data_IF_022336989000
#
_entry.id   IF_022336989000
#
_cell.length_a   1.000
_cell.length_b   1.000
_cell.length_c   1.000
_cell.angle_alpha   90.00
_cell.angle_beta   90.00
_cell.angle_gamma   90.00
#
_symmetry.space_group_name_H-M   'P 1'
#
loop_
_entity.id
_entity.type
_entity.pdbx_description
1 polymer ?
#
# COMPACT_ATOMS: atom_id res chain seq x y z
N UNK A 1 -26.72 -4.29 -45.50
CA UNK A 1 -25.91 -3.98 -44.68
C UNK A 1 -25.85 -3.17 -44.32
N UNK A 2 -25.48 -2.96 -42.67
CA UNK A 2 -25.31 -2.20 -41.71
C UNK A 2 -24.16 -1.76 -41.66
N UNK A 3 -23.03 -0.66 -41.58
CA UNK A 3 -21.81 -0.30 -40.85
C UNK A 3 -21.54 -0.23 -40.32
N UNK A 4 -21.27 -1.06 -39.24
CA UNK A 4 -20.94 -0.48 -37.75
C UNK A 4 -19.46 0.08 -37.94
N UNK A 5 -19.68 1.47 -37.41
CA UNK A 5 -18.80 1.92 -37.29
C UNK A 5 -18.14 1.94 -35.79
N UNK A 6 -17.11 1.20 -35.71
CA UNK A 6 -16.50 0.83 -34.35
C UNK A 6 -15.88 2.56 -34.05
N UNK A 7 -16.03 3.46 -33.31
CA UNK A 7 -15.85 4.32 -32.64
C UNK A 7 -14.30 4.51 -31.73
N UNK A 8 -13.11 4.50 -32.53
CA UNK A 8 -11.68 4.54 -31.55
C UNK A 8 -11.66 5.58 -30.59
N UNK A 9 -12.27 5.70 -29.29
CA UNK A 9 -12.70 6.27 -28.61
C UNK A 9 -11.34 6.36 -27.79
N UNK A 10 -10.22 7.52 -28.71
CA UNK A 10 -9.16 8.03 -27.34
C UNK A 10 -9.00 8.23 -26.25
N UNK A 11 -9.50 7.00 -25.42
CA UNK A 11 -9.16 7.52 -23.89
C UNK A 11 -8.35 8.18 -23.39
N UNK A 12 -8.25 9.52 -23.31
CA UNK A 12 -7.44 10.58 -22.74
C UNK A 12 -7.48 10.47 -21.54
N UNK A 13 -6.73 9.75 -21.01
CA UNK A 13 -6.27 9.74 -19.55
C UNK A 13 -5.39 10.44 -18.90
N UNK A 14 -6.18 11.91 -17.78
CA UNK A 14 -5.29 12.38 -17.26
C UNK A 14 -4.70 11.87 -16.56
N UNK A 15 -3.19 11.98 -16.45
CA UNK A 15 -2.50 11.46 -15.24
C UNK A 15 -2.02 12.78 -14.17
N UNK A 16 -2.72 11.91 -13.00
CA UNK A 16 -3.08 13.16 -11.54
C UNK A 16 -0.85 13.57 -11.83
N UNK A 17 -1.24 14.34 -11.29
CA UNK A 17 0.68 15.09 -11.26
C UNK A 17 0.55 15.40 -9.70
N UNK A 18 -0.57 15.85 -9.11
CA UNK A 18 -1.01 16.10 -7.58
C UNK A 18 0.25 15.48 -6.43
N UNK A 19 0.78 16.25 -5.82
CA UNK A 19 1.71 15.68 -4.35
C UNK A 19 1.13 14.45 -3.59
N UNK A 20 1.74 14.18 -3.10
CA UNK A 20 1.14 12.86 -2.22
C UNK A 20 1.21 14.08 -0.18
N UNK A 21 -0.48 14.10 -0.47
CA UNK A 21 -0.94 15.22 0.86
C UNK A 21 -0.52 13.82 1.72
N UNK A 22 -0.48 12.68 2.20
CA UNK A 22 -0.69 11.45 3.40
C UNK A 22 0.51 12.08 4.34
N UNK A 23 1.78 12.14 4.08
CA UNK A 23 2.93 12.70 4.84
C UNK A 23 2.41 13.91 5.44
N UNK A 24 1.40 14.54 4.91
CA UNK A 24 1.10 16.19 5.59
C UNK A 24 0.19 15.67 7.17
N UNK A 25 -0.99 14.96 6.32
CA UNK A 25 -1.82 14.69 7.16
C UNK A 25 -0.97 13.66 8.64
N UNK A 26 -0.27 12.51 8.39
CA UNK A 26 0.31 11.82 9.25
C UNK A 26 1.33 12.62 10.18
N UNK A 27 2.21 14.10 9.59
CA UNK A 27 2.95 14.45 10.72
C UNK A 27 2.34 15.69 11.29
N UNK A 28 0.76 16.15 11.42
CA UNK A 28 0.02 16.66 11.94
C UNK A 28 -0.59 15.69 12.97
N UNK A 29 -1.14 14.34 12.51
CA UNK A 29 -1.41 13.53 13.91
C UNK A 29 -0.10 13.48 14.33
N UNK A 30 1.03 12.87 13.86
CA UNK A 30 1.73 12.28 14.85
C UNK A 30 2.43 13.30 15.77
N UNK A 31 2.92 14.39 15.73
CA UNK A 31 3.53 15.29 16.22
C UNK A 31 2.60 16.18 17.57
N UNK A 32 1.20 15.87 16.99
CA UNK A 32 0.09 16.33 17.73
C UNK A 32 0.17 15.44 19.31
N UNK A 33 -0.32 13.83 18.52
CA UNK A 33 -0.26 13.03 19.34
C UNK A 33 0.95 12.48 20.41
N UNK A 34 2.09 12.63 19.96
CA UNK A 34 3.65 12.82 20.91
C UNK A 34 3.62 14.24 21.96
N UNK A 35 2.81 15.15 21.66
CA UNK A 35 3.05 16.23 22.61
C UNK A 35 1.83 16.68 23.81
N UNK A 36 0.83 15.93 23.22
CA UNK A 36 -0.59 14.79 23.71
C UNK A 36 -0.23 14.00 24.85
N UNK A 37 0.65 12.97 24.43
CA UNK A 37 1.30 11.82 25.53
C UNK A 37 1.72 12.23 26.25
N UNK A 38 3.27 13.08 25.73
CA UNK A 38 3.89 13.39 27.16
C UNK A 38 3.59 13.87 28.00
N UNK A 39 2.33 14.65 27.78
CA UNK A 39 1.45 15.16 28.93
C UNK A 39 0.87 14.07 29.96
N UNK A 40 -0.34 12.91 28.82
CA UNK A 40 -0.35 11.64 29.85
C UNK A 40 0.51 10.78 30.64
N UNK A 41 1.89 11.40 30.20
CA UNK A 41 3.09 10.14 30.43
C UNK A 41 3.20 10.99 31.55
N UNK A 42 2.83 12.22 32.22
CA UNK A 42 3.22 12.85 33.64
C UNK A 42 4.18 14.28 33.49
N UNK A 43 5.07 14.41 32.51
CA UNK A 43 5.76 15.22 32.23
C UNK A 43 5.49 16.71 32.28
N UNK A 44 4.63 17.08 31.35
CA UNK A 44 4.07 18.96 32.42
C UNK A 44 2.34 18.91 31.81
N UNK A 45 1.81 19.56 32.14
CA UNK A 45 0.17 19.69 32.71
C UNK A 45 -0.32 20.37 30.67
N UNK A 46 -1.24 19.76 31.00
CA UNK A 46 -1.73 20.17 29.69
C UNK A 46 -2.10 22.14 29.69
N UNK A 47 -1.46 22.40 28.56
CA UNK A 47 -1.64 23.99 28.06
C UNK A 47 -1.92 24.15 26.56
N UNK A 48 -1.72 25.98 26.20
CA UNK A 48 -2.21 26.18 25.42
C UNK A 48 -0.95 25.62 23.92
N UNK A 49 0.00 24.89 24.12
CA UNK A 49 0.75 24.06 23.25
C UNK A 49 -0.04 22.90 22.73
N UNK A 50 -0.80 22.05 23.14
CA UNK A 50 -1.00 20.87 22.87
C UNK A 50 -2.68 21.51 22.42
N UNK A 51 -3.23 22.48 22.90
CA UNK A 51 -4.35 22.91 22.32
C UNK A 51 -4.08 23.33 20.81
N UNK A 52 -2.93 24.52 20.47
CA UNK A 52 -2.72 25.00 19.56
C UNK A 52 -2.20 24.40 18.22
N UNK A 53 -1.30 22.96 18.80
CA UNK A 53 -0.94 21.40 18.00
C UNK A 53 -2.63 21.17 17.58
N UNK A 54 -3.41 20.64 18.29
CA UNK A 54 -4.35 19.44 18.64
C UNK A 54 -5.27 20.93 17.19
N UNK A 55 -5.81 22.15 17.58
CA UNK A 55 -6.32 23.32 16.50
C UNK A 55 -5.33 23.14 14.94
N UNK A 56 -4.05 23.20 14.59
CA UNK A 56 -3.81 23.99 13.91
C UNK A 56 -3.11 23.05 13.04
N UNK A 57 -2.64 22.05 13.64
CA UNK A 57 -1.66 20.96 12.82
C UNK A 57 -2.40 19.53 12.45
N UNK A 58 -2.84 19.05 14.07
CA UNK A 58 -3.30 17.61 14.45
C UNK A 58 -5.01 18.13 14.03
N UNK A 59 -5.47 19.27 13.62
CA UNK A 59 -6.88 19.28 12.72
C UNK A 59 -7.04 20.20 11.75
N UNK A 60 -6.75 21.18 11.60
CA UNK A 60 -6.94 21.60 10.60
C UNK A 60 -5.95 21.32 9.19
N UNK A 61 -5.00 21.65 9.69
CA UNK A 61 -3.88 20.55 8.48
C UNK A 61 -3.95 19.51 7.98
N UNK A 62 -5.00 18.45 8.87
CA UNK A 62 -4.59 17.11 8.70
C UNK A 62 -6.24 17.00 8.12
N UNK A 63 -7.53 17.67 8.31
CA UNK A 63 -8.81 17.95 8.04
C UNK A 63 -7.74 18.31 6.23
N UNK A 64 -7.21 19.58 5.82
CA UNK A 64 -6.82 19.77 4.67
C UNK A 64 -6.30 18.74 3.65
N UNK A 65 -5.01 17.99 4.53
CA UNK A 65 -4.81 15.90 4.16
C UNK A 65 -6.10 15.70 3.56
N UNK A 66 -6.76 15.51 4.51
CA UNK A 66 -8.09 14.15 4.05
C UNK A 66 -8.72 14.97 2.79
N UNK A 67 -8.81 16.55 2.44
CA UNK A 67 -9.40 16.76 1.33
C UNK A 67 -8.95 17.00 0.26
N UNK A 68 -7.41 16.42 0.32
CA UNK A 68 -7.06 16.31 -0.46
C UNK A 68 -6.41 14.98 -1.14
N UNK A 69 -6.70 13.93 -0.72
CA UNK A 69 -6.74 12.62 -0.31
C UNK A 69 -7.99 12.23 -1.89
N UNK A 70 -9.19 12.97 -1.41
CA UNK A 70 -10.68 13.01 -2.52
C UNK A 70 -10.15 13.47 -3.73
N UNK A 71 -9.27 14.48 -3.79
CA UNK A 71 -8.83 14.07 -5.32
C UNK A 71 -8.04 13.29 -6.15
N UNK A 72 -7.52 12.63 -5.04
CA UNK A 72 -6.73 11.43 -5.44
C UNK A 72 -7.27 10.16 -5.29
N UNK A 73 -8.51 10.03 -5.24
CA UNK A 73 -9.48 8.99 -5.57
C UNK A 73 -8.77 7.66 -3.95
N UNK A 74 -8.30 8.64 -2.93
CA UNK A 74 -7.85 7.68 -2.18
C UNK A 74 -9.00 7.55 -0.69
N UNK A 75 -10.12 7.01 -0.89
CA UNK A 75 -11.22 6.77 0.08
C UNK A 75 -10.71 6.98 1.81
N UNK A 76 -9.52 6.18 1.91
CA UNK A 76 -9.19 5.59 3.24
C UNK A 76 -8.44 6.81 3.94
N UNK A 77 -7.56 7.14 3.12
CA UNK A 77 -6.97 8.35 3.34
C UNK A 77 -8.28 9.82 3.65
N UNK A 78 -9.14 9.91 3.01
CA UNK A 78 -10.02 11.03 2.88
C UNK A 78 -10.59 10.81 4.19
N UNK A 79 -11.34 9.38 4.69
CA UNK A 79 -12.11 9.54 5.88
C UNK A 79 -11.13 9.08 7.13
N UNK A 80 -9.77 8.94 6.73
CA UNK A 80 -8.86 8.53 7.95
C UNK A 80 -8.43 10.20 8.46
N UNK A 81 -7.60 11.02 7.06
CA UNK A 81 -7.00 12.51 7.82
C UNK A 81 -8.32 13.44 8.70
N UNK A 82 -9.68 13.34 7.58
CA UNK A 82 -10.73 14.04 7.78
C UNK A 82 -11.36 14.13 9.27
N UNK A 83 -11.32 12.69 9.31
CA UNK A 83 -11.87 12.31 10.88
C UNK A 83 -11.28 12.35 11.86
N UNK A 84 -9.91 12.26 11.79
CA UNK A 84 -8.60 12.69 12.90
C UNK A 84 -8.29 13.99 13.18
N UNK A 85 -8.44 14.41 11.74
CA UNK A 85 -8.51 16.51 12.05
C UNK A 85 -10.01 16.95 13.14
N UNK A 86 -10.83 16.20 12.54
CA UNK A 86 -12.26 16.46 13.16
C UNK A 86 -12.03 15.96 14.72
N UNK A 87 -11.10 14.82 15.28
CA UNK A 87 -10.89 14.56 16.47
C UNK A 87 -10.32 15.48 17.33
N UNK A 88 -9.60 15.88 16.65
CA UNK A 88 -8.60 17.07 17.30
C UNK A 88 -9.02 18.14 17.52
N UNK A 89 -9.59 19.04 16.66
CA UNK A 89 -10.80 20.00 16.68
C UNK A 89 -11.92 20.00 17.87
N UNK A 90 -12.47 18.81 18.06
CA UNK A 90 -13.83 18.39 18.56
C UNK A 90 -12.97 18.20 20.28
N UNK A 91 -11.67 17.68 20.58
CA UNK A 91 -10.83 17.70 21.71
C UNK A 91 -10.65 18.99 22.02
N UNK A 92 -10.08 19.64 21.49
CA UNK A 92 -9.72 21.24 21.65
C UNK A 92 -10.67 21.90 22.20
N UNK A 93 -12.38 21.52 21.32
CA UNK A 93 -13.58 22.25 21.42
C UNK A 93 -13.96 22.12 22.95
N UNK A 94 -13.94 20.87 23.12
CA UNK A 94 -14.25 20.13 24.78
C UNK A 94 -13.34 20.99 25.73
N UNK A 95 -12.42 20.75 25.45
CA UNK A 95 -11.46 22.03 26.53
C UNK A 95 -11.65 23.05 26.25
N UNK A 96 -11.60 23.71 25.61
CA UNK A 96 -11.89 25.82 25.42
C UNK A 96 -13.26 25.77 25.69
N UNK A 97 -14.32 24.83 25.43
CA UNK A 97 -15.78 25.60 25.51
C UNK A 97 -16.19 25.73 26.80
N UNK A 98 -15.75 25.29 27.70
CA UNK A 98 -16.20 25.62 29.14
C UNK A 98 -15.39 26.76 29.42
N UNK A 99 -14.16 27.18 28.67
CA UNK A 99 -13.34 28.60 29.30
C UNK A 99 -13.95 29.70 28.34
N UNK A 100 -14.50 29.40 27.41
CA UNK A 100 -15.14 30.62 26.45
C UNK A 100 -16.25 31.05 27.33
N UNK A 101 -17.34 29.87 27.65
CA UNK A 101 -18.71 30.08 28.25
C UNK A 101 -18.97 29.68 29.64
N UNK A 102 -18.22 30.24 30.26
CA UNK A 102 -18.31 30.32 32.09
C UNK A 102 -19.68 30.00 32.49
N UNK A 103 -20.11 29.35 33.23
CA UNK A 103 -21.38 29.25 34.00
C UNK A 103 -22.53 28.88 32.96
N UNK A 104 -22.96 27.92 32.21
CA UNK A 104 -23.66 27.39 30.42
C UNK A 104 -23.44 25.61 31.65
N UNK A 105 -24.68 25.41 31.55
CA UNK A 105 -25.08 23.88 31.99
C UNK A 105 -24.61 23.19 30.15
N UNK A 106 -24.45 23.73 29.38
CA UNK A 106 -24.54 23.26 27.95
C UNK A 106 -22.41 23.12 27.72
N UNK A 107 -22.04 23.74 27.92
CA UNK A 107 -20.66 23.88 27.68
C UNK A 107 -19.91 23.96 28.80
N UNK A 108 -20.26 23.10 29.89
CA UNK A 108 -19.86 22.85 31.03
C UNK A 108 -18.54 21.43 30.78
N UNK A 109 -18.21 21.21 31.94
CA UNK A 109 -16.56 20.13 31.45
C UNK A 109 -17.42 18.98 30.97
N UNK A 110 -17.19 17.97 31.01
CA UNK A 110 -17.92 17.03 30.22
C UNK A 110 -17.01 16.12 31.21
N UNK A 111 -18.25 15.01 32.15
CA UNK A 111 -17.22 13.57 33.15
C UNK A 111 -16.67 13.02 32.56
N UNK A 112 -16.12 12.32 33.15
CA UNK A 112 -15.41 11.01 32.99
C UNK A 112 -15.58 10.22 32.23
N UNK A 113 -16.90 9.92 32.71
CA UNK A 113 -17.60 9.21 31.95
C UNK A 113 -17.72 9.02 30.61
N UNK A 114 -18.48 10.42 30.12
CA UNK A 114 -18.71 11.44 29.06
C UNK A 114 -17.70 11.19 28.24
N UNK A 115 -16.42 11.46 28.35
CA UNK A 115 -15.04 11.62 27.66
C UNK A 115 -14.48 9.97 27.50
N UNK A 116 -15.19 9.21 28.20
CA UNK A 116 -14.36 7.74 27.99
C UNK A 116 -15.52 7.35 27.34
N UNK A 117 -16.81 7.39 26.96
CA UNK A 117 -17.37 6.96 25.87
C UNK A 117 -17.58 7.89 24.58
N UNK A 118 -16.73 8.88 24.78
CA UNK A 118 -16.24 9.58 23.42
C UNK A 118 -14.94 8.55 22.76
N UNK A 119 -13.96 8.85 24.01
CA UNK A 119 -12.44 7.84 23.44
C UNK A 119 -13.17 6.12 22.76
N UNK A 120 -13.98 5.40 23.30
CA UNK A 120 -14.54 4.38 22.80
C UNK A 120 -15.11 4.42 21.21
N UNK A 121 -15.74 5.39 21.26
CA UNK A 121 -16.87 5.88 19.57
C UNK A 121 -15.18 5.84 18.99
N UNK A 122 -14.16 6.60 19.38
CA UNK A 122 -13.08 6.54 18.31
C UNK A 122 -12.44 5.34 18.67
N UNK A 123 -11.62 4.82 19.35
CA UNK A 123 -11.45 3.32 19.46
C UNK A 123 -12.04 2.45 18.40
N UNK A 124 -13.47 2.41 18.38
CA UNK A 124 -14.50 1.16 17.57
C UNK A 124 -14.42 1.96 15.94
N UNK A 125 -14.17 3.28 15.45
CA UNK A 125 -14.11 3.91 14.24
C UNK A 125 -12.58 3.33 13.80
N UNK A 126 -11.55 3.53 15.02
CA UNK A 126 -9.98 3.11 14.44
C UNK A 126 -10.11 1.85 14.30
N UNK A 127 -10.33 0.68 15.06
CA UNK A 127 -10.69 -0.73 14.92
C UNK A 127 -10.78 -1.13 13.82
N UNK A 128 -11.86 -0.21 13.50
CA UNK A 128 -12.86 -1.12 11.96
C UNK A 128 -11.79 0.02 10.57
N UNK A 129 -11.25 0.80 11.03
CA UNK A 129 -10.01 1.06 10.08
C UNK A 129 -8.49 0.59 10.05
N UNK A 130 -8.25 0.26 10.90
CA UNK A 130 -7.00 -0.91 11.22
C UNK A 130 -7.54 -2.09 10.48
N UNK A 131 -8.73 -2.60 10.06
CA UNK A 131 -9.02 -3.90 9.49
C UNK A 131 -9.07 -3.52 7.81
N UNK A 132 -8.83 -1.98 7.51
CA UNK A 132 -8.87 -1.52 6.34
C UNK A 132 -7.16 -1.50 5.79
N UNK A 133 -6.99 -1.51 6.75
CA UNK A 133 -5.36 -1.34 6.43
C UNK A 133 -4.64 -2.71 6.05
N UNK A 134 -5.21 -3.93 6.33
CA UNK A 134 -4.72 -5.46 6.28
C UNK A 134 -4.40 -5.32 4.83
N UNK A 135 -4.57 -4.63 3.82
CA UNK A 135 -4.11 -4.65 2.64
C UNK A 135 -3.05 -3.54 2.28
N UNK A 136 -3.02 -2.60 3.06
CA UNK A 136 -1.86 -1.72 3.09
C UNK A 136 -0.60 -1.81 3.12
N UNK A 137 0.21 -0.94 3.43
CA UNK A 137 1.43 -1.28 3.96
C UNK A 137 1.48 -1.24 5.91
N UNK A 138 2.71 -2.02 5.87
CA UNK A 138 2.74 -2.91 7.48
C UNK A 138 2.79 -1.23 8.07
N UNK A 139 3.95 -0.12 8.04
CA UNK A 139 4.01 0.96 8.50
C UNK A 139 2.60 1.61 9.04
N UNK A 140 1.39 1.61 8.56
CA UNK A 140 0.27 2.14 8.48
C UNK A 140 -0.73 1.17 9.43
N UNK A 141 -0.26 -0.44 9.23
CA UNK A 141 -1.20 -1.24 10.40
C UNK A 141 -0.64 -0.93 11.48
N UNK A 142 0.63 -0.66 11.72
CA UNK A 142 1.11 -0.47 13.44
C UNK A 142 1.00 0.93 13.95
N UNK A 143 0.74 2.10 12.94
CA UNK A 143 0.18 3.17 13.63
C UNK A 143 -1.74 3.12 13.61
N UNK A 144 -2.36 2.15 13.60
CA UNK A 144 -3.80 1.92 13.53
C UNK A 144 -3.69 1.00 14.62
N UNK A 145 -3.08 -0.02 14.68
CA UNK A 145 -3.18 -0.91 16.05
C UNK A 145 -3.12 0.03 17.18
N UNK A 146 -2.00 0.58 17.15
CA UNK A 146 -1.28 1.27 18.41
C UNK A 146 -2.40 2.31 18.87
N UNK A 147 -3.06 3.13 17.69
CA UNK A 147 -3.74 3.82 18.00
C UNK A 147 -4.86 3.53 18.54
N UNK A 148 -5.88 2.40 17.95
CA UNK A 148 -6.90 1.85 18.66
C UNK A 148 -6.56 1.43 20.41
N UNK A 149 -5.32 0.62 20.21
CA UNK A 149 -5.15 0.26 21.56
C UNK A 149 -4.86 2.18 22.73
N UNK A 150 -4.35 3.02 22.00
CA UNK A 150 -4.34 4.31 22.53
C UNK A 150 -6.29 4.50 22.97
N UNK A 151 -6.93 4.77 22.30
CA UNK A 151 -8.36 5.40 22.14
C UNK A 151 -8.59 4.37 23.77
N UNK A 152 -8.50 2.80 23.39
CA UNK A 152 -8.83 1.90 24.04
C UNK A 152 -8.57 2.19 25.69
N UNK A 153 -6.82 2.59 25.82
CA UNK A 153 -6.57 3.01 27.16
C UNK A 153 -6.62 4.16 27.78
N UNK A 154 -7.06 5.38 26.80
CA UNK A 154 -8.11 6.62 27.27
C UNK A 154 -9.24 5.55 27.84
N UNK A 155 -9.58 5.76 27.15
CA UNK A 155 -11.27 5.26 27.80
C UNK A 155 -11.25 4.35 29.04
N UNK A 156 -10.45 3.20 29.28
CA UNK A 156 -10.36 2.88 30.32
C UNK A 156 -9.47 3.60 31.58
N UNK A 157 -8.79 4.68 31.58
CA UNK A 157 -8.19 5.70 32.39
C UNK A 157 -9.93 6.52 32.78
N UNK A 158 -10.50 6.78 31.96
CA UNK A 158 -11.67 8.03 31.89
C UNK A 158 -12.63 7.12 32.96
N UNK A 159 -12.87 5.77 32.99
CA UNK A 159 -14.00 5.10 33.19
C UNK A 159 -14.16 4.08 34.83
N UNK A 160 -12.55 4.92 35.05
CA UNK A 160 -11.88 4.53 37.20
C UNK A 160 -10.57 3.33 37.03
N UNK A 161 -10.22 3.98 35.55
CA UNK A 161 -8.72 3.00 35.59
C UNK A 161 -7.68 3.95 36.12
N UNK A 162 -8.15 5.56 36.45
CA UNK A 162 -7.35 6.19 36.94
C UNK A 162 -5.53 6.86 36.47
N UNK A 163 -4.98 7.42 36.89
CA UNK A 163 -3.71 7.93 36.49
C UNK A 163 -2.88 6.23 35.67
N UNK A 164 -2.71 5.48 36.69
CA UNK A 164 -1.88 4.11 36.41
C UNK A 164 -2.05 4.20 34.49
N UNK A 165 -3.75 3.86 34.45
CA UNK A 165 -3.93 3.78 32.95
C UNK A 165 -3.67 5.02 32.26
N UNK A 166 -3.48 6.27 32.83
CA UNK A 166 -3.14 7.61 32.07
C UNK A 166 -2.04 7.76 31.45
N UNK A 167 -0.63 7.12 32.31
CA UNK A 167 0.66 6.77 32.22
C UNK A 167 0.60 5.83 31.42
N UNK A 168 0.51 4.31 31.13
CA UNK A 168 0.51 3.86 30.17
C UNK A 168 -0.63 4.00 28.74
N UNK A 169 -1.05 4.87 28.79
CA UNK A 169 -1.74 5.38 27.73
C UNK A 169 -1.02 6.56 27.03
N UNK A 170 0.03 7.48 28.03
CA UNK A 170 0.18 8.06 27.63
C UNK A 170 2.08 7.74 26.70
N UNK A 171 2.53 6.67 27.43
CA UNK A 171 3.56 5.30 26.76
C UNK A 171 3.39 4.83 25.49
N UNK A 172 2.02 4.36 25.24
CA UNK A 172 1.28 4.45 24.20
C UNK A 172 1.01 4.95 22.97
N UNK A 173 0.93 6.34 23.29
CA UNK A 173 0.38 7.56 22.70
C UNK A 173 1.83 8.00 22.04
N UNK A 174 2.77 8.18 22.77
CA UNK A 174 3.82 8.59 21.99
C UNK A 174 4.67 7.28 20.86
N UNK A 175 4.24 6.00 21.38
CA UNK A 175 4.82 5.36 20.27
C UNK A 175 3.56 5.08 18.78
N UNK A 176 2.72 5.33 18.92
CA UNK A 176 1.70 5.11 18.48
C UNK A 176 1.92 6.90 17.17
N UNK A 177 2.53 7.93 17.64
CA UNK A 177 2.41 8.92 17.27
C UNK A 177 4.20 8.82 16.60
N UNK A 178 5.28 8.57 16.92
CA UNK A 178 6.31 7.69 16.44
C UNK A 178 6.26 6.98 15.36
N UNK A 179 5.51 5.81 15.60
CA UNK A 179 5.16 5.59 14.07
C UNK A 179 4.23 6.15 12.85
N UNK A 180 3.69 6.64 13.34
CA UNK A 180 3.08 7.83 12.43
C UNK A 180 4.30 9.15 11.74
N UNK A 181 5.14 9.69 12.66
CA UNK A 181 6.49 10.07 12.09
C UNK A 181 7.14 8.89 11.02
N UNK A 182 7.24 8.19 11.39
CA UNK A 182 7.73 7.23 10.48
C UNK A 182 7.42 6.81 9.60
N UNK A 183 6.26 6.27 9.29
CA UNK A 183 5.26 6.54 8.05
C UNK A 183 5.46 7.73 7.01
N UNK A 184 5.01 8.77 7.88
CA UNK A 184 5.10 9.75 7.25
C UNK A 184 6.43 10.29 6.55
N UNK A 185 7.82 10.19 7.10
CA UNK A 185 9.01 10.29 7.14
C UNK A 185 9.60 9.31 6.09
N UNK A 186 9.08 8.18 5.96
CA UNK A 186 9.65 6.97 5.08
C UNK A 186 8.97 7.70 3.62
N UNK A 187 7.48 7.93 3.46
CA UNK A 187 6.92 8.42 2.12
C UNK A 187 7.77 9.50 2.06
N UNK A 188 7.88 10.56 2.75
CA UNK A 188 9.24 11.89 1.52
C UNK A 188 10.50 11.58 1.61
N UNK A 189 11.26 10.81 2.26
CA UNK A 189 12.26 10.36 1.80
C UNK A 189 12.27 9.44 0.53
N UNK A 190 11.24 8.30 0.51
CA UNK A 190 11.00 7.61 -0.39
C UNK A 190 11.04 7.89 -1.77
N UNK A 191 9.97 9.27 -1.83
CA UNK A 191 9.34 9.78 -3.15
C UNK A 191 10.85 10.97 -3.44
N UNK A 192 11.53 11.50 -2.24
CA UNK A 192 12.11 12.60 -2.66
C UNK A 192 13.64 11.88 -3.49
N UNK A 193 13.84 10.85 -2.65
CA UNK A 193 15.48 9.98 -3.36
C UNK A 193 14.91 8.77 -4.52
N UNK A 194 13.41 8.61 -4.54
CA UNK A 194 13.08 7.79 -5.86
C UNK A 194 13.23 6.34 -5.50
N UNK A 195 13.85 5.84 -4.54
CA UNK A 195 14.60 4.70 -4.05
C UNK A 195 13.66 4.26 -2.16
N UNK A 196 13.79 3.19 -1.99
CA UNK A 196 13.43 2.65 -0.86
C UNK A 196 14.60 3.31 0.12
N UNK A 197 14.54 3.88 1.11
CA UNK A 197 15.43 4.57 2.02
C UNK A 197 14.75 4.04 3.32
N UNK A 198 13.26 4.54 3.47
CA UNK A 198 13.14 3.53 4.59
C UNK A 198 11.68 2.67 4.22
N UNK A 199 11.79 1.34 4.80
CA UNK A 199 11.11 0.44 4.37
C UNK A 199 9.35 0.57 4.90
N UNK A 200 8.45 1.35 4.30
CA UNK A 200 6.90 0.91 4.59
C UNK A 200 6.52 -0.37 4.66
N UNK A 201 6.91 -1.33 3.88
CA UNK A 201 6.39 -2.74 4.06
C UNK A 201 5.22 -2.98 3.43
N UNK A 202 5.09 -3.07 1.94
CA UNK A 202 3.77 -2.46 1.12
C UNK A 202 3.45 -4.12 1.27
N UNK A 203 2.27 -4.23 0.90
CA UNK A 203 1.70 -5.77 0.82
C UNK A 203 1.18 -5.73 -0.70
N UNK A 204 2.57 -5.64 -1.70
CA UNK A 204 2.14 -5.76 -2.84
C UNK A 204 1.60 -7.55 -3.27
N UNK A 205 0.23 -7.51 -3.55
CA UNK A 205 -0.22 -8.94 -3.96
C UNK A 205 -1.23 -8.67 -5.03
N UNK A 206 -0.73 -9.14 -6.55
CA UNK A 206 -1.44 -9.50 -7.46
C UNK A 206 -3.12 -9.95 -6.53
N UNK A 207 -4.37 -9.53 -7.17
CA UNK A 207 -5.45 -10.38 -6.02
C UNK A 207 -4.60 -11.94 -6.35
N UNK A 208 -5.21 -12.90 -5.13
CA UNK A 208 -4.81 -14.00 -5.28
C UNK A 208 -5.43 -14.88 -6.24
N UNK A 209 -5.27 -15.85 -7.02
CA UNK A 209 -5.60 -16.15 -8.10
C UNK A 209 -6.00 -15.42 -9.32
N UNK A 210 -5.68 -14.18 -9.36
CA UNK A 210 -5.94 -13.01 -10.71
C UNK A 210 -5.44 -14.04 -11.89
N UNK A 211 -4.01 -14.11 -11.67
CA UNK A 211 -3.04 -15.18 -12.76
C UNK A 211 -4.02 -16.44 -13.32
N UNK A 212 -4.70 -16.68 -12.12
CA UNK A 212 -5.35 -18.06 -12.37
C UNK A 212 -6.63 -18.09 -13.49
N UNK A 213 -7.12 -17.08 -12.58
CA UNK A 213 -8.47 -16.04 -13.18
C UNK A 213 -8.26 -15.84 -14.59
N UNK A 214 -7.29 -15.13 -14.91
CA UNK A 214 -7.26 -14.35 -16.24
C UNK A 214 -5.51 -15.21 -17.05
N UNK A 215 -5.92 -16.28 -16.66
CA UNK A 215 -4.46 -16.59 -17.30
C UNK A 215 -4.62 -17.22 -18.81
N UNK A 216 -5.48 -18.02 -19.21
CA UNK A 216 -5.66 -18.29 -20.48
C UNK A 216 -5.73 -16.75 -21.35
N UNK A 217 -6.66 -16.32 -20.91
CA UNK A 217 -6.86 -14.68 -21.58
C UNK A 217 -5.18 -14.27 -21.77
N UNK A 218 -4.66 -13.80 -20.80
CA UNK A 218 -3.05 -13.56 -20.46
C UNK A 218 -2.25 -14.16 -21.76
N UNK A 219 -2.11 -15.64 -21.71
CA UNK A 219 -1.21 -16.57 -22.45
C UNK A 219 -1.66 -16.26 -23.54
N UNK A 220 -3.21 -16.30 -24.03
CA UNK A 220 -3.32 -16.02 -25.45
C UNK A 220 -3.40 -15.17 -26.36
N UNK A 221 -3.08 -13.64 -25.64
CA UNK A 221 -2.84 -11.87 -25.84
C UNK A 221 -1.44 -12.38 -26.05
N UNK A 222 -0.30 -12.84 -25.21
CA UNK A 222 1.06 -13.35 -25.12
C UNK A 222 1.45 -13.87 -26.26
N UNK A 223 0.66 -14.93 -26.48
CA UNK A 223 0.99 -15.84 -27.81
C UNK A 223 0.88 -14.79 -28.93
N UNK A 224 -0.10 -14.17 -29.36
CA UNK A 224 -0.57 -13.20 -30.43
C UNK A 224 0.57 -12.48 -30.52
N UNK A 225 0.92 -11.91 -29.49
CA UNK A 225 2.36 -10.54 -29.88
C UNK A 225 3.22 -11.15 -30.02
N UNK A 226 3.67 -12.37 -29.12
CA UNK A 226 4.79 -13.32 -29.52
C UNK A 226 4.92 -13.29 -31.17
N UNK A 227 3.89 -14.20 -31.83
CA UNK A 227 3.77 -14.31 -33.17
C UNK A 227 4.10 -12.53 -34.54
N UNK A 228 3.26 -11.93 -33.50
CA UNK A 228 3.48 -10.73 -34.49
C UNK A 228 4.72 -10.06 -34.11
N UNK A 229 5.53 -10.05 -33.15
CA UNK A 229 6.73 -9.41 -32.81
C UNK A 229 7.78 -9.56 -33.46
N UNK A 230 8.33 -8.11 -34.37
CA UNK A 230 10.04 -8.25 -34.79
C UNK A 230 10.98 -8.80 -33.85
N UNK A 231 10.33 -9.46 -33.10
CA UNK A 231 12.39 -9.31 -32.16
C UNK A 231 12.15 -10.64 -31.55
N UNK A 232 10.68 -11.87 -31.84
CA UNK A 232 10.68 -12.99 -31.66
C UNK A 232 10.53 -13.39 -33.02
N UNK A 233 11.23 -13.69 -34.20
CA UNK A 233 10.97 -13.85 -35.84
C UNK A 233 11.09 -15.72 -35.33
N UNK A 234 12.08 -16.09 -34.84
CA UNK A 234 12.88 -17.76 -34.53
C UNK A 234 11.46 -18.52 -33.82
N UNK A 235 10.57 -17.67 -33.11
CA UNK A 235 9.63 -18.70 -32.25
C UNK A 235 8.24 -19.00 -33.30
N UNK A 236 8.47 -19.27 -34.29
CA UNK A 236 7.96 -19.65 -35.44
C UNK A 236 8.39 -21.23 -35.15
N UNK A 237 9.45 -21.69 -34.84
CA UNK A 237 9.34 -23.47 -35.17
C UNK A 237 9.34 -24.00 -33.65
N UNK A 238 8.50 -22.70 -32.76
CA UNK A 238 7.78 -23.90 -32.00
C UNK A 238 6.24 -23.69 -31.60
N UNK A 239 5.89 -24.91 -31.33
CA UNK A 239 3.75 -24.90 -31.55
C UNK A 239 3.28 -24.09 -30.38
N UNK A 240 2.22 -23.70 -30.86
CA UNK A 240 1.54 -22.67 -29.95
C UNK A 240 0.75 -23.68 -28.92
N UNK A 241 0.82 -24.49 -28.81
CA UNK A 241 0.36 -25.69 -27.94
C UNK A 241 1.49 -25.82 -26.47
N UNK A 242 2.91 -25.31 -27.31
CA UNK A 242 4.03 -25.80 -26.37
C UNK A 242 4.22 -24.44 -25.56
N UNK A 243 3.68 -22.95 -26.37
CA UNK A 243 4.18 -21.67 -25.86
C UNK A 243 2.94 -21.67 -25.25
N UNK A 244 1.54 -21.65 -25.15
CA UNK A 244 0.88 -21.91 -24.17
C UNK A 244 0.66 -22.79 -22.82
N UNK A 245 1.43 -23.79 -23.20
CA UNK A 245 1.70 -24.57 -22.13
C UNK A 245 3.03 -23.92 -20.83
N UNK A 246 3.50 -23.27 -21.73
CA UNK A 246 4.97 -22.80 -21.00
C UNK A 246 4.52 -21.41 -20.03
N UNK A 247 3.78 -20.56 -21.05
CA UNK A 247 3.09 -19.17 -20.51
C UNK A 247 2.50 -19.93 -19.21
N UNK A 248 1.12 -20.91 -19.01
CA UNK A 248 0.45 -21.17 -18.01
C UNK A 248 1.82 -21.40 -16.37
N UNK A 249 2.24 -21.93 -17.25
CA UNK A 249 3.51 -22.84 -15.99
C UNK A 249 3.66 -21.38 -15.53
N UNK A 250 4.37 -20.42 -16.03
CA UNK A 250 4.90 -19.30 -15.90
C UNK A 250 4.25 -18.25 -14.99
N UNK A 251 2.92 -18.43 -15.50
CA UNK A 251 1.94 -17.98 -14.93
C UNK A 251 1.67 -18.33 -13.18
N UNK A 252 1.89 -19.97 -13.03
CA UNK A 252 1.52 -20.65 -11.90
C UNK A 252 2.53 -19.94 -10.96
N UNK A 253 3.90 -19.71 -11.73
CA UNK A 253 4.92 -19.43 -10.55
C UNK A 253 5.01 -18.23 -10.51
N UNK A 254 4.45 -16.93 -11.29
CA UNK A 254 4.01 -15.96 -10.64
C UNK A 254 3.08 -15.56 -9.40
N UNK A 255 1.57 -16.51 -9.67
CA UNK A 255 1.13 -16.43 -8.55
C UNK A 255 1.62 -17.05 -7.32
N UNK A 256 2.49 -18.00 -7.45
CA UNK A 256 2.99 -18.60 -6.01
C UNK A 256 4.09 -17.49 -5.65
N UNK A 257 4.64 -17.09 -6.42
CA UNK A 257 5.37 -15.73 -5.96
C UNK A 257 5.13 -14.95 -5.15
N UNK A 258 3.88 -13.99 -5.34
CA UNK A 258 2.86 -13.29 -4.79
C UNK A 258 1.85 -13.67 -3.96
N UNK A 259 1.62 -15.16 -4.09
CA UNK A 259 1.08 -15.86 -2.58
C UNK A 259 1.61 -15.63 -1.57
N UNK A 260 3.07 -16.12 -1.75
CA UNK A 260 3.49 -16.10 -0.29
C UNK A 260 4.47 -17.41 -0.11
N UNK A 261 4.08 -17.97 -1.30
CA UNK A 261 4.45 -19.76 -1.23
C UNK A 261 5.57 -20.32 -1.86
N UNK A 262 6.93 -18.85 -2.68
CA UNK A 262 7.69 -19.74 -3.50
C UNK A 262 9.05 -20.59 -3.08
N UNK A 263 8.92 -21.72 -3.26
CA UNK A 263 10.26 -22.16 -2.50
C UNK A 263 11.04 -21.47 -4.00
N UNK A 264 12.09 -20.24 -3.85
CA UNK A 264 12.31 -19.73 -4.80
C UNK A 264 13.19 -21.01 -5.84
N UNK A 265 13.60 -21.81 -5.38
CA UNK A 265 14.55 -23.15 -5.88
C UNK A 265 13.38 -23.88 -7.59
N UNK A 266 11.77 -23.74 -7.25
CA UNK A 266 11.09 -23.76 -8.31
C UNK A 266 10.66 -23.05 -9.72
N UNK A 267 10.87 -21.21 -9.10
CA UNK A 267 11.09 -20.94 -10.04
C UNK A 267 12.51 -20.75 -10.47
N UNK A 268 13.27 -20.68 -10.10
CA UNK A 268 14.93 -21.10 -10.79
C UNK A 268 14.83 -22.44 -11.38
N UNK A 269 14.19 -23.45 -11.21
CA UNK A 269 14.62 -25.06 -11.84
C UNK A 269 13.55 -24.73 -12.97
N UNK A 270 12.35 -24.08 -12.50
CA UNK A 270 11.71 -24.11 -14.27
C UNK A 270 12.42 -23.12 -15.20
N UNK A 271 12.36 -21.98 -14.92
CA UNK A 271 13.27 -20.67 -15.54
C UNK A 271 14.65 -21.51 -16.76
N UNK A 272 15.11 -22.18 -15.41
CA UNK A 272 16.46 -23.00 -16.50
C UNK A 272 16.71 -23.57 -17.25
N UNK A 273 14.99 -24.68 -16.68
CA UNK A 273 15.15 -25.57 -17.94
C UNK A 273 14.19 -25.46 -18.97
N UNK A 274 13.57 -23.95 -19.22
CA UNK A 274 13.03 -23.39 -20.38
C UNK A 274 14.01 -22.74 -21.23
N UNK A 275 15.08 -22.39 -20.69
CA UNK A 275 16.30 -21.68 -21.04
C UNK A 275 17.21 -22.85 -22.22
N UNK A 276 17.24 -23.45 -21.39
CA UNK A 276 17.75 -25.12 -21.60
C UNK A 276 17.16 -25.80 -23.19
N UNK A 277 16.01 -25.86 -23.00
CA UNK A 277 15.13 -26.29 -23.76
C UNK A 277 15.59 -25.45 -25.38
N UNK A 278 14.73 -23.75 -24.65
CA UNK A 278 15.03 -23.08 -26.14
C UNK A 278 16.20 -22.60 -26.88
N UNK A 279 17.35 -23.07 -26.00
CA UNK A 279 18.87 -23.04 -26.89
C UNK A 279 18.98 -24.58 -27.50
N UNK A 280 18.54 -25.49 -27.15
CA UNK A 280 18.13 -26.89 -28.04
C UNK A 280 17.14 -27.16 -29.30
N UNK A 281 16.58 -25.92 -29.19
CA UNK A 281 15.73 -25.57 -30.42
C UNK A 281 16.04 -24.66 -31.32
N UNK A 282 17.51 -24.21 -30.98
CA UNK A 282 18.14 -22.87 -31.69
C UNK A 282 17.61 -21.64 -31.73
N UNK A 283 16.73 -21.32 -31.08
CA UNK A 283 16.42 -19.79 -30.54
C UNK A 283 17.35 -18.70 -30.17
N UNK A 284 17.36 -17.89 -30.91
CA UNK A 284 18.48 -16.90 -30.15
C UNK A 284 18.12 -16.38 -28.60
N UNK A 285 19.15 -15.96 -28.40
CA UNK A 285 19.15 -15.64 -26.43
C UNK A 285 18.71 -14.10 -26.52
N UNK A 286 18.54 -13.08 -27.47
CA UNK A 286 17.54 -12.26 -27.31
C UNK A 286 16.20 -12.22 -27.82
N UNK A 287 15.51 -13.28 -28.11
CA UNK A 287 14.26 -13.75 -28.49
C UNK A 287 13.70 -14.21 -27.23
N UNK A 288 14.18 -15.34 -26.05
CA UNK A 288 13.88 -15.68 -25.51
C UNK A 288 13.63 -14.19 -24.23
N UNK A 289 14.31 -13.63 -24.32
CA UNK A 289 14.49 -12.38 -23.85
C UNK A 289 13.37 -11.73 -23.79
N UNK A 290 13.24 -11.35 -24.90
CA UNK A 290 12.00 -10.58 -25.14
C UNK A 290 10.31 -11.08 -25.18
N UNK A 291 10.70 -12.63 -25.40
CA UNK A 291 9.27 -13.57 -24.74
C UNK A 291 9.15 -13.38 -23.36
N UNK A 292 9.98 -13.19 -22.63
CA UNK A 292 10.01 -13.43 -21.09
C UNK A 292 9.35 -12.19 -20.73
N UNK A 293 9.63 -11.28 -21.22
CA UNK A 293 9.50 -9.57 -21.16
C UNK A 293 8.35 -9.32 -21.74
N UNK A 294 7.56 -9.65 -22.91
CA UNK A 294 6.42 -9.56 -23.08
C UNK A 294 5.50 -10.34 -22.27
N UNK A 295 5.92 -11.33 -21.32
CA UNK A 295 4.90 -12.07 -20.79
C UNK A 295 4.61 -11.10 -19.79
N UNK A 296 5.82 -10.10 -19.42
CA UNK A 296 5.49 -9.70 -18.15
C UNK A 296 4.84 -8.32 -18.87
N UNK A 297 4.50 -7.64 -19.70
CA UNK A 297 3.73 -6.77 -20.06
C UNK A 297 2.59 -7.21 -20.26
N UNK A 298 1.76 -8.55 -20.46
CA UNK A 298 0.63 -8.43 -20.84
C UNK A 298 0.20 -8.98 -19.40
N UNK A 299 0.93 -9.57 -18.58
CA UNK A 299 0.48 -9.56 -17.23
C UNK A 299 -0.02 -8.09 -16.42
N UNK A 300 0.87 -7.47 -16.63
CA UNK A 300 0.49 -5.85 -16.45
C UNK A 300 -0.71 -5.08 -17.21
N UNK A 301 -1.08 -5.22 -18.57
CA UNK A 301 -1.88 -4.92 -19.43
C UNK A 301 -2.95 -5.59 -18.81
N UNK A 302 -3.25 -6.64 -18.89
CA UNK A 302 -4.45 -7.75 -18.24
C UNK A 302 -4.63 -7.14 -16.65
N UNK A 303 -3.65 -6.62 -15.67
CA UNK A 303 -4.56 -6.02 -14.45
C UNK A 303 -4.87 -4.59 -14.77
N UNK A 304 -4.43 -4.17 -15.79
CA UNK A 304 -4.89 -2.51 -15.92
C UNK A 304 -6.27 -2.84 -17.01
N UNK A 305 -6.66 -3.48 -17.59
CA UNK A 305 -7.72 -3.67 -18.05
C UNK A 305 -8.84 -4.08 -16.97
N UNK A 306 -8.68 -5.05 -16.37
CA UNK A 306 -9.69 -5.85 -15.35
C UNK A 306 -9.98 -4.42 -13.89
N UNK A 307 -9.03 -3.27 -14.41
CA UNK A 307 -9.72 -2.60 -13.03
C UNK A 307 -9.12 -2.17 -12.02
N UNK A 308 -7.92 -3.17 -11.81
CA UNK A 308 -6.88 -3.44 -10.33
C UNK A 308 -6.41 -1.80 -10.35
N UNK A 309 -6.04 -0.63 -11.25
CA UNK A 309 -5.26 0.19 -11.37
C UNK A 309 -6.45 1.78 -11.17
N UNK A 310 -7.83 1.92 -10.32
CA UNK A 310 -8.31 3.16 -10.50
C UNK A 310 -8.53 3.69 -9.98
N UNK A 311 -7.56 3.45 -8.83
CA UNK A 311 -7.42 4.42 -7.24
C UNK A 311 -6.03 5.14 -6.85
N UNK A 312 -5.49 6.03 -6.64
CA UNK A 312 -4.59 6.53 -6.41
C UNK A 312 -3.59 5.92 -4.96
N UNK A 313 -4.65 4.98 -3.96
CA UNK A 313 -3.93 3.66 -3.61
C UNK A 313 -3.50 2.62 -4.35
N UNK A 314 -4.17 2.42 -5.78
CA UNK A 314 -3.62 1.41 -6.60
C UNK A 314 -2.65 2.04 -7.37
N UNK A 315 -2.13 3.23 -7.00
CA UNK A 315 -1.42 4.03 -7.97
C UNK A 315 0.07 3.24 -7.17
N UNK A 316 -0.15 3.56 -5.92
CA UNK A 316 1.19 3.39 -4.96
C UNK A 316 1.26 1.84 -5.11
N UNK A 317 0.12 1.04 -5.18
CA UNK A 317 -0.12 -0.68 -5.11
C UNK A 317 0.67 -1.27 -6.58
N UNK A 318 0.11 0.43 -7.40
CA UNK A 318 0.64 -0.58 -8.56
C UNK A 318 2.14 -0.07 -9.61
N UNK A 319 2.54 0.55 -8.43
CA UNK A 319 4.59 0.78 -8.40
C UNK A 319 4.84 -0.20 -7.51
N UNK A 320 4.54 -0.55 -6.57
CA UNK A 320 5.16 -2.02 -5.56
C UNK A 320 4.74 -2.97 -6.37
N UNK A 321 3.72 -3.17 -6.92
CA UNK A 321 3.30 -4.52 -7.81
C UNK A 321 4.47 -4.43 -9.31
N UNK A 322 4.82 -3.40 -10.35
CA UNK A 322 5.40 -3.20 -11.28
C UNK A 322 6.94 -3.13 -10.56
N UNK A 323 7.33 -3.63 -9.23
CA UNK A 323 8.81 -3.18 -8.62
C UNK A 323 8.73 -4.83 -8.49
N UNK A 324 8.01 -5.86 -7.58
CA UNK A 324 7.72 -6.87 -7.08
C UNK A 324 7.50 -8.19 -8.33
N UNK A 325 6.80 -7.83 -9.24
CA UNK A 325 6.81 -7.97 -10.78
C UNK A 325 8.03 -7.93 -11.44
N UNK A 326 8.32 -7.07 -11.17
CA UNK A 326 10.11 -6.82 -12.02
C UNK A 326 10.97 -7.22 -11.47
N UNK A 327 11.04 -7.94 -9.97
CA UNK A 327 11.68 -8.74 -9.55
C UNK A 327 11.96 -10.45 -9.87
N UNK A 328 10.67 -10.49 -10.34
CA UNK A 328 10.42 -11.75 -10.17
C UNK A 328 10.40 -12.18 -11.73
N UNK A 329 10.42 -10.96 -12.82
CA UNK A 329 11.02 -11.39 -14.08
C UNK A 329 12.27 -10.91 -14.49
N UNK A 330 13.50 -10.08 -13.33
CA UNK A 330 14.89 -10.13 -13.74
C UNK A 330 15.34 -11.81 -13.02
N UNK A 331 14.48 -12.46 -11.71
CA UNK A 331 14.91 -13.47 -11.53
C UNK A 331 14.84 -14.58 -12.85
N UNK A 332 13.59 -14.07 -13.83
CA UNK A 332 13.15 -15.17 -14.44
C UNK A 332 14.26 -15.42 -15.71
N UNK A 333 14.58 -14.04 -16.10
CA UNK A 333 15.64 -14.02 -17.13
C UNK A 333 16.93 -13.77 -16.84
N UNK A 334 17.38 -14.04 -15.78
CA UNK A 334 18.24 -14.63 -15.37
C UNK A 334 18.79 -16.19 -15.12
N UNK A 335 17.85 -17.17 -14.61
CA UNK A 335 17.86 -18.14 -14.86
C UNK A 335 17.61 -18.43 -15.93
N UNK A 336 16.58 -18.13 -17.17
CA UNK A 336 16.58 -18.53 -18.39
C UNK A 336 17.76 -18.12 -19.30
N UNK A 337 18.79 -17.27 -19.06
CA UNK A 337 19.98 -17.01 -19.50
C UNK A 337 21.08 -17.74 -19.19
N UNK A 338 20.70 -18.71 -17.82
CA UNK A 338 22.11 -19.22 -17.08
C UNK A 338 21.64 -20.54 -17.93
N UNK A 339 20.66 -20.78 -17.66
CA UNK A 339 20.12 -21.94 -18.96
C UNK A 339 20.28 -22.62 -20.03
N UNK A 340 20.05 -21.50 -20.79
CA UNK A 340 20.07 -21.49 -22.17
C UNK A 340 21.88 -21.23 -22.53
N UNK A 341 22.70 -20.57 -21.26
CA UNK A 341 24.35 -20.97 -22.03
C UNK A 341 24.95 -22.29 -20.95
N UNK A 342 24.14 -23.21 -20.23
CA UNK A 342 24.57 -24.19 -19.98
C UNK A 342 25.47 -24.09 -18.45
N UNK A 343 25.29 -23.04 -17.75
CA UNK A 343 25.85 -22.12 -16.73
C UNK A 343 24.74 -23.05 -15.49
N UNK A 344 25.41 -23.94 -14.45
CA UNK A 344 24.70 -24.47 -12.99
C UNK A 344 23.99 -23.88 -12.76
N UNK A 345 22.55 -24.67 -12.25
CA UNK A 345 22.26 -23.72 -10.98
C UNK A 345 22.47 -23.00 -9.97
N UNK A 346 23.13 -22.09 -9.46
CA UNK A 346 23.69 -21.79 -8.11
C UNK A 346 22.81 -22.51 -7.01
N UNK A 347 24.15 -23.03 -6.27
CA UNK A 347 23.62 -23.96 -5.09
C UNK A 347 22.72 -23.02 -3.69
N UNK A 348 22.97 -21.35 -4.07
CA UNK A 348 22.68 -20.85 -3.15
C UNK A 348 22.23 -19.45 -4.01
N UNK A 349 20.70 -18.98 -3.22
CA UNK A 349 20.21 -17.55 -4.21
C UNK A 349 21.33 -16.34 -4.63
N UNK A 350 21.09 -15.82 -5.48
CA UNK A 350 21.81 -15.01 -6.35
C UNK A 350 20.65 -13.49 -6.05
N UNK A 351 19.79 -13.39 -5.33
CA UNK A 351 18.77 -11.98 -5.11
C UNK A 351 18.21 -11.99 -4.58
#
# INVERSE_FOLDING_TARGET
MANSITSNETVTKLLDTNANPAPLGLMGFGLTTILLNIHNAGFYDLNAMILAMGIFYGGVAQIIAGVMEWRKNNTFGTLAFTSYGLFWLTLAGIWLLPAIFPNTKLAGSPSELALAWYFVAWGVFTGYMFLGTLKLNRALQVVFALLTILFFLLAVRDFGGGAIFGKIAGWEGILTGLSALYAAAAQILNETYRRVVLPLGPISQLPRGFVTEHGEEIATMWLQDLRRSPQTPSYGVVSDAELVNASEFALVQVDEYFGGNPADSEIGAFFHKLGATRAAQGLPLAELISAILLLKREIWMSARTHGIWESAMDLQRAVDLNRELGRFFDRAVYYATAGYTGLPLPAKDVF
#
